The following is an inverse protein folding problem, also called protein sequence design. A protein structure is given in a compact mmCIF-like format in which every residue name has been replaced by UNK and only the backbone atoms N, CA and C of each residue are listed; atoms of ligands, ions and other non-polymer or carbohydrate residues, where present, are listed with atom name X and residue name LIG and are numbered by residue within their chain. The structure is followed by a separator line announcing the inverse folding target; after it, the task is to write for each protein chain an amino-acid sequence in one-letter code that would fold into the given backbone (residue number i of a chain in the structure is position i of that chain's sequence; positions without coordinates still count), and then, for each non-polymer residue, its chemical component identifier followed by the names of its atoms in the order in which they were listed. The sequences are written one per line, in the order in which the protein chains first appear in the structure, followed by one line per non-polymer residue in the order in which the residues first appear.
data_IF_622806602137
#
_entry.id   IF_622806602137
#
_cell.length_a   1.000
_cell.length_b   1.000
_cell.length_c   1.000
_cell.angle_alpha   90.00
_cell.angle_beta   90.00
_cell.angle_gamma   90.00
#
_symmetry.space_group_name_H-M   'P 1'
#
loop_
_entity.id
_entity.type
_entity.pdbx_description
1 polymer ?
#
# COMPACT_ATOMS: atom_id res chain seq x y z
N UNK A 1 26.67 30.50 13.14
CA UNK A 1 25.96 29.16 12.92
C UNK A 1 25.90 28.16 12.10
N UNK A 2 25.84 27.00 12.36
CA UNK A 2 26.70 25.76 11.42
C UNK A 2 25.60 25.27 10.12
N UNK A 3 25.76 25.76 9.07
CA UNK A 3 24.83 24.88 8.41
C UNK A 3 24.65 23.25 8.17
N UNK A 4 25.30 22.40 9.21
CA UNK A 4 25.23 20.78 9.61
C UNK A 4 24.12 20.77 9.94
N UNK A 5 23.30 21.38 10.37
CA UNK A 5 21.68 20.82 11.64
C UNK A 5 20.72 20.75 10.39
N UNK A 6 20.43 21.78 9.52
CA UNK A 6 19.22 21.22 8.13
C UNK A 6 19.15 20.10 7.72
N UNK A 7 20.16 19.49 7.43
CA UNK A 7 19.78 17.85 6.82
C UNK A 7 19.19 16.69 7.39
N UNK A 8 19.79 17.08 9.25
CA UNK A 8 19.23 16.03 10.31
C UNK A 8 17.53 16.50 10.29
N UNK A 9 17.31 17.61 10.47
CA UNK A 9 15.80 18.12 10.30
C UNK A 9 14.93 17.78 9.04
N UNK A 10 15.29 17.85 7.91
CA UNK A 10 14.62 17.50 6.65
C UNK A 10 14.81 15.72 7.15
N UNK A 11 15.64 14.77 7.16
CA UNK A 11 15.85 13.38 7.07
C UNK A 11 14.75 13.20 9.06
N UNK A 12 14.32 13.62 9.56
CA UNK A 12 13.75 13.29 10.80
C UNK A 12 11.99 13.84 10.43
N UNK A 13 11.81 14.62 10.13
CA UNK A 13 10.26 15.27 9.10
C UNK A 13 10.49 14.23 8.22
N UNK A 14 10.93 13.64 7.22
CA UNK A 14 10.75 12.78 6.36
C UNK A 14 10.82 11.18 6.94
N UNK A 15 11.39 10.76 8.64
CA UNK A 15 11.01 9.84 8.81
C UNK A 15 10.07 10.10 9.86
N UNK A 16 9.45 10.93 10.45
CA UNK A 16 8.25 11.22 11.02
C UNK A 16 7.14 10.68 9.96
N UNK A 17 7.38 11.64 8.64
CA UNK A 17 6.27 11.24 7.18
C UNK A 17 6.15 9.59 7.06
N UNK A 18 7.14 9.08 7.33
CA UNK A 18 7.07 7.65 6.81
C UNK A 18 7.02 6.20 8.36
N UNK A 19 7.84 7.08 9.32
CA UNK A 19 7.11 6.40 10.45
C UNK A 19 5.93 6.12 10.50
N UNK A 20 5.06 7.19 10.52
CA UNK A 20 3.73 7.54 10.58
C UNK A 20 2.78 6.41 9.80
N UNK A 21 3.59 5.61 8.74
CA UNK A 21 3.21 4.35 8.28
C UNK A 21 1.97 4.45 7.97
N UNK A 22 1.43 5.20 6.52
CA UNK A 22 0.31 5.31 6.26
C UNK A 22 0.51 4.21 5.17
N UNK A 23 0.25 3.08 5.81
CA UNK A 23 -0.75 1.73 4.53
C UNK A 23 -1.74 3.11 4.01
N UNK A 24 -1.43 3.17 2.30
CA UNK A 24 -2.56 4.08 1.87
C UNK A 24 -3.69 3.41 2.13
N UNK A 25 -4.74 4.23 2.49
CA UNK A 25 -6.31 3.72 3.08
C UNK A 25 -6.60 2.96 1.67
N UNK A 26 -7.04 1.74 2.46
CA UNK A 26 -7.71 1.24 1.10
C UNK A 26 -9.01 1.38 0.75
N UNK A 27 -9.14 1.92 -0.46
CA UNK A 27 -10.55 3.04 -0.89
C UNK A 27 -11.49 1.96 -1.74
N UNK A 28 -12.01 1.46 -1.38
CA UNK A 28 -13.20 1.12 -2.11
C UNK A 28 -13.81 2.26 -3.30
N UNK A 29 -13.96 2.66 -4.38
CA UNK A 29 -14.64 3.50 -4.99
C UNK A 29 -15.93 3.08 -5.66
N UNK A 30 -16.94 4.52 -5.31
CA UNK A 30 -18.14 3.78 -6.54
C UNK A 30 -17.78 3.97 -8.12
N UNK A 31 -18.00 2.81 -8.78
CA UNK A 31 -17.88 2.98 -10.26
C UNK A 31 -19.68 2.85 -10.57
N UNK A 32 -20.08 3.91 -11.46
CA UNK A 32 -21.65 3.55 -12.30
C UNK A 32 -21.18 2.79 -13.49
N UNK A 33 -21.41 1.05 -13.42
CA UNK A 33 -21.28 0.56 -14.30
C UNK A 33 -21.87 0.94 -15.69
N UNK A 34 -22.63 1.31 -16.25
CA UNK A 34 -23.62 1.93 -16.84
C UNK A 34 -24.14 3.21 -16.58
N UNK A 35 -25.53 4.01 -17.65
CA UNK A 35 -26.54 4.85 -17.31
C UNK A 35 -27.76 4.52 -16.49
N UNK A 36 -27.60 2.17 -16.66
CA UNK A 36 -29.16 1.99 -15.56
C UNK A 36 -28.19 0.56 -14.39
N UNK A 37 -28.29 0.70 -13.14
CA UNK A 37 -28.14 0.23 -11.82
C UNK A 37 -28.71 -0.80 -12.15
N UNK A 38 -30.25 -1.34 -12.44
CA UNK A 38 -31.12 -2.46 -12.38
C UNK A 38 -30.03 -3.49 -12.95
N UNK A 39 -29.29 -2.99 -14.05
CA UNK A 39 -29.03 -4.55 -14.96
C UNK A 39 -27.63 -5.43 -13.76
N UNK A 40 -27.29 -4.90 -13.50
CA UNK A 40 -26.20 -4.93 -11.94
C UNK A 40 -26.81 -5.49 -10.86
N UNK A 41 -27.87 -5.89 -10.30
CA UNK A 41 -28.31 -6.20 -9.37
C UNK A 41 -30.22 -7.06 -9.72
N UNK A 42 -30.29 -7.23 -11.04
CA UNK A 42 -31.10 -7.86 -11.43
C UNK A 42 -30.52 -9.81 -10.55
N UNK A 43 -31.69 -10.24 -10.31
CA UNK A 43 -31.09 -11.53 -10.29
C UNK A 43 -30.35 -11.56 -9.05
N UNK A 44 -29.72 -10.70 -8.41
CA UNK A 44 -28.55 -10.52 -7.61
C UNK A 44 -28.78 -9.88 -5.72
N UNK A 45 -28.88 -11.01 -5.13
CA UNK A 45 -29.04 -10.46 -3.40
C UNK A 45 -27.71 -9.91 -2.97
N UNK A 46 -26.09 -10.13 -2.94
CA UNK A 46 -25.19 -10.14 -3.04
C UNK A 46 -24.07 -9.99 -4.26
N UNK A 47 -23.13 -8.93 -3.61
CA UNK A 47 -21.88 -8.83 -4.57
C UNK A 47 -21.06 -8.92 -3.83
N UNK A 48 -19.67 -9.10 -4.21
CA UNK A 48 -17.98 -9.06 -3.32
C UNK A 48 -17.19 -8.27 -4.03
N UNK A 49 -17.11 -7.09 -3.72
CA UNK A 49 -15.91 -6.30 -3.98
C UNK A 49 -14.00 -6.66 -3.74
N UNK A 50 -13.38 -6.91 -4.27
CA UNK A 50 -12.35 -7.33 -4.02
C UNK A 50 -11.43 -6.22 -4.14
N UNK A 51 -9.92 -6.89 -2.76
CA UNK A 51 -9.29 -5.46 -2.96
C UNK A 51 -8.20 -5.48 -4.66
N UNK A 52 -8.13 -6.15 -5.06
CA UNK A 52 -7.75 -6.10 -6.62
C UNK A 52 -8.45 -5.58 -7.30
N UNK A 53 -9.45 -4.96 -7.38
CA UNK A 53 -10.58 -4.14 -8.01
C UNK A 53 -11.52 -3.46 -6.82
N UNK A 54 -11.13 -2.29 -6.44
CA UNK A 54 -11.34 -1.41 -5.47
C UNK A 54 -13.10 -1.09 -6.15
N UNK A 55 -13.78 -1.07 -6.75
CA UNK A 55 -14.92 -0.82 -7.25
C UNK A 55 -16.09 -1.51 -6.49
N UNK A 56 -17.30 -0.44 -5.82
CA UNK A 56 -18.63 -0.99 -5.73
C UNK A 56 -19.25 -0.14 -6.37
N UNK A 57 -20.73 -0.58 -6.47
CA UNK A 57 -21.45 -0.10 -7.35
C UNK A 57 -22.05 1.24 -7.01
N UNK A 58 -22.23 2.53 -7.63
CA UNK A 58 -22.70 3.84 -6.99
C UNK A 58 -24.40 3.94 -5.95
N UNK A 59 -25.13 2.30 -6.52
CA UNK A 59 -26.09 2.42 -6.22
C UNK A 59 -26.62 0.93 -5.29
N UNK A 60 -26.54 1.22 -3.83
CA UNK A 60 -27.46 -0.07 -2.81
C UNK A 60 -28.53 0.48 -3.27
N UNK A 61 -29.69 -0.45 -3.19
CA UNK A 61 -31.24 -0.89 -3.61
C UNK A 61 -31.36 -1.26 -2.16
N UNK A 62 -32.35 -1.09 -1.94
CA UNK A 62 -33.26 -1.14 -0.41
C UNK A 62 -34.18 -2.06 -0.90
N UNK A 63 -34.74 -3.07 0.06
CA UNK A 63 -36.20 -4.18 -0.28
C UNK A 63 -37.65 -3.36 -0.86
N UNK A 64 -37.45 -1.48 -1.04
CA UNK A 64 -38.66 -1.22 -1.04
C UNK A 64 -38.34 -0.94 -3.35
N UNK A 65 -36.98 -0.95 -3.25
CA UNK A 65 -36.85 -0.50 -4.48
C UNK A 65 -37.15 -2.22 -5.57
N UNK A 66 -38.47 -1.88 -6.44
CA UNK A 66 -38.97 -2.39 -7.47
C UNK A 66 -38.51 -3.29 -8.76
N UNK A 67 -37.49 -2.13 -8.94
CA UNK A 67 -36.49 -2.24 -10.13
C UNK A 67 -35.36 -2.73 -9.61
N UNK A 68 -34.87 -3.02 -8.59
CA UNK A 68 -33.71 -4.00 -7.86
C UNK A 68 -34.69 -5.12 -7.31
N UNK A 69 -36.22 -5.65 -7.49
CA UNK A 69 -36.33 -6.88 -7.00
C UNK A 69 -36.84 -6.79 -5.96
N UNK A 70 -37.23 -6.10 -5.41
CA UNK A 70 -37.89 -5.56 -4.34
C UNK A 70 -37.03 -6.42 -3.02
N UNK A 71 -35.90 -6.75 -2.79
CA UNK A 71 -34.88 -7.57 -1.79
C UNK A 71 -33.77 -6.64 -1.06
N UNK A 72 -33.47 -7.61 0.18
CA UNK A 72 -32.33 -6.78 0.81
C UNK A 72 -31.05 -7.09 -0.18
N UNK A 73 -30.20 -6.00 -0.33
CA UNK A 73 -29.17 -6.15 -0.80
C UNK A 73 -27.77 -6.16 -0.17
N UNK A 74 -26.89 -6.80 -0.14
CA UNK A 74 -25.23 -7.11 0.38
C UNK A 74 -24.58 -6.80 -0.50
N UNK A 75 -23.44 -5.86 0.02
CA UNK A 75 -22.13 -5.91 -0.72
C UNK A 75 -21.10 -6.19 0.18
N UNK A 76 -20.31 -7.52 0.31
CA UNK A 76 -19.12 -8.02 0.71
C UNK A 76 -17.82 -7.43 0.46
N UNK A 77 -16.81 -6.82 1.26
CA UNK A 77 -15.62 -5.95 1.45
C UNK A 77 -14.49 -7.05 2.09
N UNK A 78 -13.31 -6.94 1.43
CA UNK A 78 -12.00 -7.31 2.06
C UNK A 78 -11.62 -6.49 2.77
N UNK A 79 -11.48 -6.93 3.95
CA UNK A 79 -10.78 -5.55 5.08
C UNK A 79 -9.73 -6.03 5.33
N UNK A 80 -8.47 -4.71 4.91
CA UNK A 80 -6.92 -4.90 5.60
C UNK A 80 -6.84 -5.82 7.51
N UNK A 81 -6.44 -7.01 7.22
CA UNK A 81 -6.16 -7.42 8.38
C UNK A 81 -5.99 -6.48 9.80
N UNK A 82 -5.33 -5.51 9.87
CA UNK A 82 -5.07 -4.16 10.49
C UNK A 82 -6.68 -2.81 10.45
N UNK A 83 -7.23 -3.69 9.63
CA UNK A 83 -8.35 -2.00 9.75
C UNK A 83 -9.04 -2.10 11.24
N UNK A 84 -9.10 -0.94 11.50
CA UNK A 84 -10.12 -0.48 12.88
C UNK A 84 -11.00 0.35 13.11
N UNK A 85 -10.97 0.73 11.48
CA UNK A 85 -12.01 2.26 11.10
C UNK A 85 -12.53 1.69 9.61
N UNK A 86 -14.08 1.56 9.41
CA UNK A 86 -14.17 2.18 8.09
C UNK A 86 -15.07 3.10 7.79
N UNK A 87 -14.74 4.40 6.96
CA UNK A 87 -15.66 5.22 6.88
C UNK A 87 -16.37 4.38 5.26
N UNK A 88 -17.75 4.79 5.57
CA UNK A 88 -18.68 4.71 4.13
C UNK A 88 -19.48 6.18 4.13
N UNK A 89 -19.11 6.69 2.63
CA UNK A 89 -19.63 7.70 2.33
C UNK A 89 -20.18 7.24 1.24
N UNK A 90 -21.38 8.59 1.30
CA UNK A 90 -22.42 8.43 0.79
C UNK A 90 -22.77 9.65 -0.02
N UNK A 91 -22.70 9.89 -1.06
CA UNK A 91 -23.36 10.38 -2.09
C UNK A 91 -24.95 11.57 -1.69
N UNK A 92 -25.71 10.43 -1.83
CA UNK A 92 -27.43 10.73 -1.31
C UNK A 92 -27.91 9.33 -1.06
N UNK A 93 -29.74 9.63 -0.70
CA UNK A 93 -29.96 8.52 -0.41
C UNK A 93 -31.43 8.84 -0.95
N UNK A 94 -32.41 7.93 -0.64
CA UNK A 94 -33.99 8.57 -1.26
C UNK A 94 -34.71 9.27 -0.62
N UNK A 95 -35.53 10.33 -0.94
CA UNK A 95 -36.07 11.17 -0.19
C UNK A 95 -37.22 11.00 0.19
N UNK A 96 -37.77 10.32 0.42
CA UNK A 96 -38.82 9.75 0.98
C UNK A 96 -39.13 8.44 2.18
N UNK A 97 -37.90 7.68 1.99
CA UNK A 97 -37.59 6.19 2.38
C UNK A 97 -36.48 6.09 2.64
N UNK A 98 -35.52 7.01 2.97
CA UNK A 98 -33.93 6.44 2.77
C UNK A 98 -33.61 5.63 3.80
N UNK A 99 -33.08 4.22 3.06
CA UNK A 99 -32.49 3.16 3.92
C UNK A 99 -31.95 3.12 5.41
N UNK A 100 -31.97 2.13 5.98
CA UNK A 100 -31.71 1.17 7.21
C UNK A 100 -30.22 0.63 6.30
N UNK A 101 -29.25 0.97 7.05
CA UNK A 101 -27.80 0.31 6.72
C UNK A 101 -27.59 -0.05 8.23
N UNK A 102 -27.05 -1.38 7.46
CA UNK A 102 -26.03 -2.67 8.58
C UNK A 102 -24.59 -2.82 8.01
N UNK A 103 -23.80 -2.46 8.82
CA UNK A 103 -22.46 -3.25 8.45
C UNK A 103 -21.96 -4.26 9.45
N UNK A 104 -21.80 -5.24 8.67
CA UNK A 104 -21.29 -6.64 9.44
C UNK A 104 -19.94 -7.38 9.35
N UNK A 105 -19.22 -7.87 10.11
CA UNK A 105 -18.28 -8.65 10.14
C UNK A 105 -18.69 -9.83 10.38
N UNK A 106 -18.75 -11.16 9.21
CA UNK A 106 -19.35 -12.29 9.58
C UNK A 106 -20.57 -11.89 10.02
N UNK A 107 -20.90 -12.58 11.44
CA UNK A 107 -22.25 -12.69 11.81
C UNK A 107 -22.31 -11.52 12.87
N UNK A 108 -20.71 -10.85 12.91
CA UNK A 108 -21.53 -9.91 13.94
C UNK A 108 -21.70 -8.53 13.51
N UNK A 109 -22.92 -7.71 14.33
CA UNK A 109 -23.38 -6.27 13.87
C UNK A 109 -22.00 -5.60 14.27
N UNK A 110 -21.26 -4.69 13.39
CA UNK A 110 -20.84 -3.52 13.54
C UNK A 110 -21.59 -2.28 13.95
N UNK A 111 -22.21 -2.58 12.90
CA UNK A 111 -22.75 -0.72 13.19
C UNK A 111 -24.36 -0.94 12.35
N UNK A 112 -25.83 -0.26 12.90
CA UNK A 112 -26.46 -0.15 12.29
C UNK A 112 -27.09 1.48 12.40
N UNK A 113 -27.56 2.07 11.26
CA UNK A 113 -28.02 3.26 11.18
C UNK A 113 -28.77 3.39 10.05
N UNK A 114 -29.25 4.51 10.31
CA UNK A 114 -30.56 5.47 9.22
C UNK A 114 -30.11 6.28 8.51
N UNK A 115 -29.70 6.38 6.57
CA UNK A 115 -29.63 7.62 6.24
C UNK A 115 -30.75 8.83 6.85
N UNK A 116 -30.00 10.07 6.38
CA UNK A 116 -30.76 11.13 6.25
C UNK A 116 -32.08 10.95 5.38
N UNK A 117 -33.09 11.53 4.86
CA UNK A 117 -33.50 12.01 3.41
C UNK A 117 -32.42 12.61 2.67
N UNK A 118 -32.21 12.06 1.65
CA UNK A 118 -31.80 13.06 0.47
C UNK A 118 -32.84 13.36 -0.69
N UNK A 119 -31.53 13.73 -1.76
CA UNK A 119 -32.43 14.88 -3.03
C UNK A 119 -33.55 13.51 -3.90
N UNK A 120 -32.97 12.31 -3.46
CA UNK A 120 -33.58 11.36 -4.94
C UNK A 120 -32.34 11.88 -6.03
N UNK A 121 -31.44 12.23 -5.96
CA UNK A 121 -31.04 12.82 -7.28
C UNK A 121 -29.79 11.31 -8.07
N UNK A 122 -29.84 11.38 -9.15
CA UNK A 122 -28.85 10.26 -9.28
C UNK A 122 -26.88 9.93 -8.92
N UNK A 123 -26.64 10.93 -8.09
CA UNK A 123 -25.70 10.61 -6.97
C UNK A 123 -24.25 12.01 -7.78
N UNK A 124 -24.73 12.46 -9.28
CA UNK A 124 -23.83 13.17 -9.80
C UNK A 124 -23.46 14.82 -9.62
N UNK A 125 -24.80 15.39 -8.80
CA UNK A 125 -24.18 16.52 -8.45
C UNK A 125 -23.49 16.82 -7.32
N UNK A 126 -22.07 17.45 -7.39
CA UNK A 126 -21.22 17.67 -6.72
C UNK A 126 -21.26 18.40 -5.57
N UNK A 127 -22.45 19.14 -5.55
CA UNK A 127 -22.67 20.36 -4.17
C UNK A 127 -23.30 19.77 -3.01
N UNK A 128 -23.46 18.27 -3.17
CA UNK A 128 -24.26 18.07 -2.00
C UNK A 128 -23.24 17.61 -0.83
N UNK A 129 -23.02 18.22 0.03
CA UNK A 129 -21.99 17.48 1.33
C UNK A 129 -22.04 16.05 1.05
N UNK A 130 -21.10 15.22 1.40
CA UNK A 130 -21.04 13.60 1.63
C UNK A 130 -21.71 13.49 2.84
N UNK A 131 -22.48 12.47 3.09
CA UNK A 131 -22.84 12.14 4.65
C UNK A 131 -21.91 10.94 4.52
N UNK A 132 -21.09 10.83 5.87
CA UNK A 132 -20.22 10.17 6.16
C UNK A 132 -19.86 9.59 7.34
N UNK A 133 -20.40 7.96 7.19
CA UNK A 133 -20.12 7.20 8.50
C UNK A 133 -19.31 6.66 8.93
N UNK A 134 -18.83 7.06 10.09
CA UNK A 134 -17.57 5.67 10.77
C UNK A 134 -18.30 4.86 12.04
N UNK A 135 -17.28 3.71 10.86
CA UNK A 135 -17.92 2.19 11.79
C UNK A 135 -16.78 1.97 12.36
N UNK A 136 -16.42 1.60 13.58
CA UNK A 136 -15.45 0.98 13.92
C UNK A 136 -15.13 -0.50 14.36
N UNK A 137 -14.25 -0.98 14.16
CA UNK A 137 -13.89 -2.69 14.19
C UNK A 137 -12.44 -2.98 15.31
N UNK A 138 -13.02 -4.25 15.50
CA UNK A 138 -11.46 -4.50 16.33
C UNK A 138 -11.09 -5.58 15.77
N UNK A 139 -9.45 -5.86 15.98
CA UNK A 139 -8.97 -6.92 15.09
C UNK A 139 -9.57 -8.92 15.44
N UNK A 140 -10.34 -8.58 16.42
CA UNK A 140 -11.00 -9.65 17.16
C UNK A 140 -12.37 -9.48 16.21
N UNK A 141 -12.90 -8.55 15.39
CA UNK A 141 -13.98 -8.88 15.06
C UNK A 141 -13.73 -9.21 13.47
N UNK A 142 -12.59 -8.83 13.27
CA UNK A 142 -12.34 -8.72 11.82
C UNK A 142 -11.46 -10.66 11.34
N UNK A 143 -10.89 -10.37 12.31
CA UNK A 143 -10.30 -12.18 12.37
C UNK A 143 -11.37 -13.35 12.18
N UNK A 144 -12.91 -13.20 13.14
CA UNK A 144 -13.80 -13.70 13.17
C UNK A 144 -14.48 -14.22 11.79
N UNK A 145 -14.32 -12.98 10.76
CA UNK A 145 -14.86 -13.54 9.90
C UNK A 145 -13.80 -13.26 8.57
N UNK A 146 -12.65 -13.89 8.64
CA UNK A 146 -12.03 -13.93 8.03
C UNK A 146 -11.27 -12.91 6.96
N UNK A 147 -11.36 -11.77 7.74
CA UNK A 147 -11.28 -10.51 6.89
C UNK A 147 -12.41 -9.70 6.08
N UNK A 148 -13.49 -10.50 5.71
CA UNK A 148 -14.79 -10.10 5.49
C UNK A 148 -16.08 -9.16 6.26
N UNK A 149 -16.23 -8.39 5.77
CA UNK A 149 -17.12 -6.98 6.00
C UNK A 149 -18.42 -6.80 5.43
N UNK A 150 -19.63 -6.86 5.65
CA UNK A 150 -20.61 -7.15 4.96
C UNK A 150 -21.56 -5.24 5.16
N UNK A 151 -21.98 -4.67 3.51
CA UNK A 151 -22.81 -3.40 3.84
C UNK A 151 -23.89 -4.13 3.55
N UNK A 152 -25.13 -3.94 4.04
CA UNK A 152 -26.25 -3.98 3.58
C UNK A 152 -27.75 -3.14 3.93
N UNK A 153 -29.06 -3.31 3.14
CA UNK A 153 -30.02 -2.34 3.44
C UNK A 153 -30.85 -3.22 3.80
N UNK A 154 -30.95 -2.95 5.35
CA UNK A 154 -32.31 -3.64 6.04
C UNK A 154 -33.93 -3.25 5.56
N UNK A 155 -34.17 -1.77 5.49
CA UNK A 155 -35.49 -1.35 4.92
C UNK A 155 -34.84 0.21 4.13
N UNK A 156 -35.92 0.33 3.28
CA UNK A 156 -36.22 1.63 3.02
C UNK A 156 -35.47 1.55 1.48
N UNK A 157 -35.64 2.70 0.28
CA UNK A 157 -34.93 2.52 -0.25
C UNK A 157 -33.66 2.64 -0.80
N UNK A 158 -33.00 3.12 -1.81
CA UNK A 158 -31.80 3.43 -2.08
C UNK A 158 -30.95 4.28 -1.67
N UNK A 159 -29.48 4.05 -1.30
CA UNK A 159 -28.73 4.75 -1.39
C UNK A 159 -27.08 4.70 -1.95
N UNK A 160 -27.40 6.41 -2.72
CA UNK A 160 -26.23 6.26 -3.28
C UNK A 160 -24.99 6.56 -2.64
N UNK A 161 -23.84 5.07 -2.80
CA UNK A 161 -22.34 5.41 -2.44
C UNK A 161 -21.50 5.82 -3.15
N UNK A 162 -20.58 6.63 -2.61
CA UNK A 162 -19.42 7.25 -2.88
C UNK A 162 -17.81 6.18 -3.08
N UNK A 163 -17.76 5.96 -1.69
CA UNK A 163 -16.46 5.49 -1.35
C UNK A 163 -16.87 5.00 0.24
N UNK A 164 -15.82 3.67 0.16
CA UNK A 164 -15.33 2.67 1.43
C UNK A 164 -14.26 2.45 1.52
N UNK A 165 -13.77 3.20 2.85
CA UNK A 165 -12.46 3.89 3.26
C UNK A 165 -11.98 2.58 4.42
N UNK A 166 -11.20 2.13 4.59
CA UNK A 166 -10.41 1.27 5.28
C UNK A 166 -9.46 1.70 6.16
N UNK A 167 -9.09 2.52 7.29
CA UNK A 167 -8.21 2.86 8.28
C UNK A 167 -7.65 2.21 9.17
N UNK A 168 -6.34 1.62 9.41
CA UNK A 168 -5.43 1.25 10.26
C UNK A 168 -5.15 2.21 11.35
N UNK A 169 -6.11 2.20 12.47
CA UNK A 169 -5.12 2.73 13.84
C UNK A 169 -3.83 1.85 14.03
N UNK A 170 -2.23 2.82 13.66
CA UNK A 170 -1.47 2.63 14.50
C UNK A 170 -1.63 1.87 15.55
N UNK A 171 -0.87 0.95 15.84
CA UNK A 171 -1.09 0.41 17.50
C UNK A 171 0.00 1.20 18.16
N UNK A 172 -0.34 1.99 19.18
CA UNK A 172 0.52 3.16 19.65
C UNK A 172 1.88 2.91 20.08
N UNK A 173 2.25 1.35 20.24
CA UNK A 173 3.71 0.99 19.86
C UNK A 173 4.42 1.25 19.03
N UNK A 174 3.70 1.48 17.76
CA UNK A 174 4.45 1.67 16.50
C UNK A 174 5.11 2.58 16.36
N UNK A 175 4.00 4.08 16.93
CA UNK A 175 4.78 5.41 16.87
C UNK A 175 5.60 5.38 18.25
N UNK A 176 5.50 4.91 19.19
CA UNK A 176 6.89 4.78 20.41
C UNK A 176 7.66 4.33 19.78
N UNK A 177 8.00 3.38 18.81
CA UNK A 177 8.70 2.46 18.51
C UNK A 177 10.11 3.88 17.62
N UNK A 178 8.78 4.38 16.69
CA UNK A 178 9.35 5.63 15.63
C UNK A 178 9.89 6.78 16.37
N UNK A 179 8.92 7.50 17.80
CA UNK A 179 9.57 8.35 18.64
C UNK A 179 10.66 7.92 19.10
N UNK A 180 11.02 6.51 19.64
CA UNK A 180 12.22 6.25 20.26
C UNK A 180 13.37 6.07 19.59
N UNK A 181 13.04 5.68 17.87
CA UNK A 181 14.22 5.39 17.14
C UNK A 181 14.83 7.06 16.66
N UNK A 182 14.31 8.09 16.57
CA UNK A 182 14.36 9.25 16.24
C UNK A 182 14.95 10.11 17.82
N UNK A 183 14.39 9.55 18.89
CA UNK A 183 15.36 10.03 20.19
C UNK A 183 16.49 9.62 20.26
N UNK A 184 16.55 8.33 20.27
CA UNK A 184 17.95 7.71 19.97
C UNK A 184 18.61 8.49 19.03
N UNK A 185 18.33 8.50 17.74
CA UNK A 185 18.92 9.36 16.40
C UNK A 185 19.64 10.59 17.43
N UNK A 186 18.46 11.44 17.66
CA UNK A 186 18.95 12.72 18.13
C UNK A 186 19.73 12.79 19.16
N UNK A 187 19.86 11.86 20.41
CA UNK A 187 20.67 11.62 21.22
C UNK A 187 22.13 11.43 20.63
N UNK A 188 22.74 10.41 19.64
CA UNK A 188 24.04 10.45 19.12
C UNK A 188 24.24 11.62 18.35
N UNK A 189 23.14 11.86 17.57
CA UNK A 189 23.78 13.05 16.78
C UNK A 189 24.10 14.13 17.38
N UNK A 190 23.77 14.48 18.84
CA UNK A 190 24.42 15.42 19.98
C UNK A 190 25.12 14.29 20.52
N UNK A 191 25.43 13.56 20.94
CA UNK A 191 26.44 12.94 21.14
C UNK A 191 27.47 13.36 20.52
N UNK A 192 28.56 13.87 21.75
CA UNK A 192 30.30 14.65 21.09
C UNK A 192 31.07 13.34 20.87
N UNK A 193 30.95 13.20 19.71
CA UNK A 193 32.06 12.31 19.27
C UNK A 193 33.33 12.13 20.04
N UNK A 194 33.74 10.65 20.40
CA UNK A 194 35.23 10.76 21.20
C UNK A 194 36.11 10.63 20.62
N UNK A 195 36.96 11.26 19.84
CA UNK A 195 37.94 11.16 19.26
C UNK A 195 38.93 12.44 19.75
N UNK A 196 39.65 11.65 20.42
CA UNK A 196 40.80 12.24 20.28
C UNK A 196 42.13 10.75 21.00
N UNK A 197 41.69 9.62 20.63
CA UNK A 197 43.33 8.85 20.94
C UNK A 197 43.73 8.95 19.20
N UNK A 198 45.11 9.05 19.37
CA UNK A 198 45.63 9.68 18.32
C UNK A 198 46.61 8.18 17.27
N UNK A 199 45.45 8.13 16.58
CA UNK A 199 46.49 7.03 15.68
C UNK A 199 47.24 6.95 14.72
N UNK A 200 48.27 6.12 14.55
CA UNK A 200 49.23 6.82 13.39
C UNK A 200 48.48 7.05 12.17
N UNK A 201 49.26 7.23 11.45
CA UNK A 201 48.78 8.33 10.40
C UNK A 201 48.50 7.15 9.04
N UNK A 202 49.64 6.12 8.83
CA UNK A 202 49.05 4.56 8.17
C UNK A 202 47.79 4.04 8.11
N UNK A 203 47.25 3.80 8.90
CA UNK A 203 46.54 3.00 9.26
C UNK A 203 45.00 3.61 8.50
N UNK A 204 44.41 5.29 8.74
CA UNK A 204 43.81 6.01 8.66
C UNK A 204 43.59 6.44 6.87
N UNK A 205 44.48 5.90 5.52
CA UNK A 205 44.31 5.98 4.77
C UNK A 205 43.54 4.38 4.28
N UNK A 206 43.84 3.45 4.74
CA UNK A 206 43.10 2.13 5.13
C UNK A 206 41.80 2.16 5.11
N UNK A 207 41.49 2.73 6.26
CA UNK A 207 40.10 2.77 6.76
C UNK A 207 39.15 3.42 5.84
N UNK A 208 40.00 4.63 5.45
CA UNK A 208 39.03 5.79 4.18
C UNK A 208 38.37 4.75 3.53
N UNK A 209 39.41 3.68 2.54
CA UNK A 209 39.54 3.76 1.40
C UNK A 209 37.99 2.32 1.54
N UNK A 210 38.48 1.41 2.96
CA UNK A 210 37.17 0.39 3.20
C UNK A 210 36.05 1.02 3.37
N UNK A 211 35.34 2.09 3.89
CA UNK A 211 34.35 3.44 4.29
C UNK A 211 33.74 3.04 2.97
N UNK A 212 34.74 4.19 2.24
CA UNK A 212 34.09 4.28 0.45
C UNK A 212 33.95 3.24 -0.19
N UNK A 213 34.69 2.17 0.08
CA UNK A 213 34.20 0.91 -1.08
C UNK A 213 32.85 0.17 -0.54
N UNK A 214 33.03 0.10 1.35
CA UNK A 214 31.71 -0.58 1.41
C UNK A 214 30.24 0.33 1.30
N UNK A 215 30.06 1.84 1.28
CA UNK A 215 29.50 2.36 1.19
C UNK A 215 28.91 2.48 -0.22
N UNK A 216 29.52 2.52 -1.57
CA UNK A 216 29.71 2.29 -2.68
C UNK A 216 28.76 0.88 -2.91
N UNK A 217 29.67 -0.04 -2.34
CA UNK A 217 28.63 -1.76 -2.00
C UNK A 217 27.42 -1.67 -1.25
N UNK A 218 27.06 -0.55 -0.74
CA UNK A 218 25.60 -0.88 -0.15
C UNK A 218 24.65 -0.35 -0.98
N UNK A 219 24.86 1.09 -1.84
CA UNK A 219 24.55 1.79 -2.56
C UNK A 219 24.37 1.04 -3.95
N UNK A 220 25.17 0.47 -4.59
CA UNK A 220 24.70 -0.94 -5.33
C UNK A 220 23.80 -1.89 -5.10
N UNK A 221 24.13 -2.12 -3.93
CA UNK A 221 22.95 -3.16 -3.50
C UNK A 221 21.52 -2.40 -3.32
N UNK A 222 21.61 -1.86 -3.13
CA UNK A 222 20.14 -0.97 -3.31
C UNK A 222 19.82 -0.84 -4.40
N UNK A 223 20.61 -0.21 -5.02
CA UNK A 223 19.91 0.39 -6.58
C UNK A 223 19.62 -1.03 -7.54
N UNK A 224 20.25 -2.05 -6.97
CA UNK A 224 20.36 -3.05 -8.04
C UNK A 224 18.79 -3.83 -8.33
N UNK A 225 18.56 -3.89 -9.37
CA UNK A 225 16.70 -3.91 -9.30
C UNK A 225 16.65 -5.60 -9.25
N UNK A 226 15.89 -6.50 -8.24
CA UNK A 226 16.03 -7.78 -8.37
C UNK A 226 14.95 -7.76 -9.25
N UNK A 227 15.28 -9.45 -9.32
CA UNK A 227 14.04 -10.15 -10.23
C UNK A 227 13.03 -10.90 -9.46
N UNK A 228 13.05 -11.11 -8.45
CA UNK A 228 12.37 -11.92 -7.10
C UNK A 228 11.22 -11.26 -6.65
N UNK A 229 10.30 -11.44 -6.49
CA UNK A 229 9.01 -11.13 -5.36
C UNK A 229 9.04 -11.03 -3.85
N UNK A 230 10.79 -11.28 -3.19
CA UNK A 230 11.21 -11.19 -2.42
C UNK A 230 12.19 -10.00 -1.61
N UNK A 231 12.58 -10.50 -0.69
CA UNK A 231 12.87 -9.49 0.31
C UNK A 231 14.88 -8.86 -0.14
N UNK A 232 14.58 -7.75 -0.22
CA UNK A 232 15.77 -6.92 -1.33
C UNK A 232 15.33 -6.86 -2.94
N UNK A 233 13.97 -6.75 -3.17
CA UNK A 233 14.28 -7.02 -4.89
C UNK A 233 14.86 -4.98 -5.68
N UNK A 234 15.30 -4.40 -4.74
CA UNK A 234 16.19 -3.32 -5.24
C UNK A 234 14.17 -2.22 -5.43
N UNK A 235 14.85 -0.96 -6.07
CA UNK A 235 13.48 0.18 -5.78
C UNK A 235 12.82 0.26 -7.29
N UNK A 236 10.96 0.09 -7.03
CA UNK A 236 10.54 0.82 -5.49
C UNK A 236 9.88 -0.88 -4.94
N UNK A 237 10.56 -0.25 -3.33
CA UNK A 237 10.34 -0.96 -2.37
C UNK A 237 8.83 -1.56 -1.84
N UNK A 238 8.40 -2.54 -2.46
CA UNK A 238 7.02 -3.07 -2.54
C UNK A 238 6.26 -3.63 -0.95
N UNK A 239 7.43 -4.10 0.29
CA UNK A 239 7.27 -5.00 1.20
C UNK A 239 7.47 -4.41 1.83
N UNK A 240 7.00 -4.34 3.22
CA UNK A 240 6.81 -3.64 4.37
C UNK A 240 8.39 -3.57 4.96
N UNK A 241 8.78 -5.08 5.13
CA UNK A 241 9.93 -5.48 5.93
C UNK A 241 10.97 -4.94 5.18
N UNK A 242 11.17 -4.70 4.15
CA UNK A 242 12.26 -4.06 3.41
C UNK A 242 11.79 -2.51 3.60
N UNK A 243 10.94 -2.00 4.02
CA UNK A 243 10.60 -0.36 4.09
C UNK A 243 11.28 -0.41 5.51
N UNK A 244 10.74 -1.35 6.36
CA UNK A 244 11.45 -0.61 7.88
C UNK A 244 12.81 -1.60 7.93
N UNK A 245 13.27 -2.14 7.21
CA UNK A 245 14.90 -2.83 7.23
C UNK A 245 15.49 -0.89 6.70
N UNK A 246 14.79 -0.44 5.52
CA UNK A 246 15.43 0.87 5.16
C UNK A 246 15.07 2.32 6.33
N UNK A 247 14.21 1.87 6.99
CA UNK A 247 13.91 3.46 8.26
C UNK A 247 14.91 3.06 8.91
N UNK A 248 15.59 1.54 9.24
CA UNK A 248 16.44 1.71 10.71
C UNK A 248 17.80 1.79 9.80
N UNK A 249 18.44 0.79 8.83
CA UNK A 249 19.79 1.09 8.31
C UNK A 249 19.80 2.86 7.27
N UNK A 250 19.05 3.04 6.84
CA UNK A 250 19.77 4.75 6.40
C UNK A 250 19.69 5.21 7.14
N UNK A 251 18.88 5.98 8.68
CA UNK A 251 19.10 6.73 9.61
C UNK A 251 20.50 6.16 10.19
N UNK A 252 20.74 5.14 10.60
CA UNK A 252 21.77 4.22 10.82
C UNK A 252 23.49 4.82 10.29
N UNK A 253 23.19 5.01 9.32
CA UNK A 253 24.25 5.30 7.89
C UNK A 253 24.50 6.64 7.59
N UNK A 254 23.04 7.20 8.52
CA UNK A 254 23.60 8.94 8.44
C UNK A 254 24.00 9.38 9.56
N UNK A 255 24.06 8.78 10.83
CA UNK A 255 23.77 8.90 11.73
C UNK A 255 25.51 8.45 12.21
N UNK A 256 26.09 7.13 12.05
CA UNK A 256 26.74 6.90 12.17
C UNK A 256 27.98 6.83 10.82
N UNK A 257 27.61 7.77 9.73
CA UNK A 257 28.44 8.57 8.15
C UNK A 257 29.01 7.44 8.00
N UNK A 258 29.94 7.55 7.27
CA UNK A 258 31.70 6.83 6.85
C UNK A 258 31.85 6.69 7.74
N UNK A 259 31.93 6.53 9.20
CA UNK A 259 32.67 6.04 10.34
C UNK A 259 32.00 4.82 10.54
N UNK A 260 31.06 4.06 10.15
CA UNK A 260 30.18 3.03 10.41
C UNK A 260 31.32 2.03 9.76
N UNK A 261 31.35 2.34 8.45
CA UNK A 261 32.27 0.90 7.78
C UNK A 261 33.75 1.57 7.83
N UNK A 262 33.93 1.94 8.81
CA UNK A 262 35.60 1.68 9.28
C UNK A 262 35.54 0.93 9.98
N UNK A 263 34.95 -0.37 10.52
CA UNK A 263 34.29 -1.60 11.38
C UNK A 263 34.59 -2.72 10.18
N UNK A 264 35.12 -3.67 10.41
CA UNK A 264 35.24 -4.68 9.74
C UNK A 264 34.25 -5.33 8.92
N UNK A 265 33.34 -5.75 10.08
CA UNK A 265 31.77 -6.41 9.92
C UNK A 265 30.95 -5.38 9.18
N UNK A 266 30.65 -4.15 9.76
CA UNK A 266 29.78 -3.51 8.25
C UNK A 266 30.14 -3.62 7.24
N UNK A 267 31.60 -3.21 6.68
CA UNK A 267 31.93 -3.72 5.26
C UNK A 267 32.12 -4.87 4.97
N UNK A 268 32.20 -6.36 5.65
CA UNK A 268 31.85 -7.16 5.10
C UNK A 268 30.97 -7.68 4.98
N UNK A 269 29.74 -7.21 5.38
CA UNK A 269 28.41 -7.36 5.51
C UNK A 269 27.70 -6.84 4.36
N UNK A 270 28.08 -5.44 3.85
CA UNK A 270 27.62 -4.49 2.68
C UNK A 270 28.58 -5.02 1.64
N UNK A 271 29.32 -5.66 1.55
CA UNK A 271 30.23 -6.25 0.38
C UNK A 271 28.96 -7.44 0.19
N UNK A 272 29.17 -8.61 1.30
CA UNK A 272 28.49 -9.61 1.31
C UNK A 272 27.09 -9.67 0.54
N UNK A 273 26.49 -8.80 1.26
CA UNK A 273 25.03 -7.97 0.51
C UNK A 273 25.30 -8.01 -0.98
N UNK A 274 26.15 -6.80 -1.51
CA UNK A 274 26.28 -6.47 -2.84
C UNK A 274 26.22 -8.33 -3.76
N UNK A 275 27.43 -8.84 -3.11
CA UNK A 275 27.88 -10.32 -3.50
C UNK A 275 26.35 -11.15 -3.87
N UNK A 276 25.50 -11.19 -2.50
CA UNK A 276 24.13 -12.23 -2.64
C UNK A 276 23.26 -11.91 -3.65
N UNK A 277 23.11 -9.82 -4.07
CA UNK A 277 22.24 -9.39 -4.91
C UNK A 277 22.83 -9.61 -6.40
N UNK A 278 23.93 -9.77 -6.66
CA UNK A 278 24.31 -9.92 -7.89
C UNK A 278 24.27 -11.46 -7.98
N UNK A 279 24.62 -12.20 -7.34
CA UNK A 279 24.70 -14.04 -7.58
C UNK A 279 23.11 -13.99 -7.68
N UNK A 280 21.55 -13.25 -7.00
CA UNK A 280 20.28 -13.98 -7.21
C UNK A 280 20.17 -12.61 -8.47
N UNK A 281 20.31 -11.89 -8.79
CA UNK A 281 20.28 -11.03 -10.15
C UNK A 281 20.84 -11.86 -11.60
N UNK A 282 21.63 -12.83 -11.52
CA UNK A 282 22.34 -14.18 -12.19
C UNK A 282 21.75 -15.10 -12.52
N UNK A 283 21.82 -15.78 -11.22
CA UNK A 283 21.65 -17.11 -10.98
C UNK A 283 19.61 -17.54 -10.63
N UNK A 284 19.26 -16.18 -10.19
CA UNK A 284 17.55 -16.81 -9.73
C UNK A 284 16.34 -16.83 -10.73
N UNK A 285 15.75 -17.52 -11.08
CA UNK A 285 15.16 -17.49 -12.50
C UNK A 285 13.90 -16.30 -12.08
N UNK A 286 14.02 -15.19 -12.70
CA UNK A 286 12.82 -14.50 -12.98
C UNK A 286 12.01 -14.85 -12.04
N UNK A 287 10.96 -14.58 -10.59
CA UNK A 287 9.95 -14.94 -10.76
C UNK A 287 8.47 -13.57 -11.34
N UNK A 288 7.57 -14.78 -11.96
CA UNK A 288 6.09 -14.26 -12.79
C UNK A 288 6.00 -14.82 -14.28
N UNK A 289 5.26 -14.19 -14.85
CA UNK A 289 5.47 -15.10 -16.13
C UNK A 289 5.87 -13.72 -17.09
N UNK A 290 6.46 -14.09 -18.30
CA UNK A 290 7.28 -13.11 -19.21
C UNK A 290 6.10 -13.28 -20.44
N UNK A 291 5.80 -12.25 -20.54
CA UNK A 291 4.59 -11.80 -22.40
C UNK A 291 5.63 -10.52 -22.64
N UNK A 292 4.93 -11.47 -24.30
CA UNK A 292 5.24 -10.22 -25.26
C UNK A 292 4.10 -9.43 -26.13
N UNK A 293 4.25 -8.43 -25.83
CA UNK A 293 3.19 -7.47 -26.08
C UNK A 293 3.83 -6.99 -27.90
N UNK A 294 2.58 -7.36 -28.71
CA UNK A 294 2.80 -6.74 -30.05
C UNK A 294 1.53 -5.88 -30.33
N UNK A 295 2.07 -5.06 -31.10
CA UNK A 295 1.11 -3.59 -31.24
C UNK A 295 0.53 -4.22 -32.72
N UNK A 296 0.37 -4.81 -33.79
CA UNK A 296 -0.10 -5.41 -34.63
C UNK A 296 0.00 -6.73 -34.90
N UNK A 297 -1.03 -7.37 -35.68
CA UNK A 297 -0.35 -9.26 -35.95
C UNK A 297 0.40 -9.15 -36.99
N UNK A 298 1.47 -7.99 -37.31
CA UNK A 298 2.54 -8.55 -38.13
C UNK A 298 3.60 -8.51 -37.83
N UNK A 299 3.85 -7.86 -36.49
CA UNK A 299 4.75 -7.93 -35.53
C UNK A 299 4.64 -9.22 -34.65
N UNK A 300 3.66 -9.38 -34.42
CA UNK A 300 3.28 -11.32 -33.82
C UNK A 300 4.14 -12.07 -35.05
N UNK A 301 3.17 -12.48 -36.13
CA UNK A 301 4.21 -12.87 -37.33
C UNK A 301 5.78 -12.90 -37.29
N UNK A 302 6.66 -11.61 -36.93
CA UNK A 302 7.67 -11.39 -37.51
C UNK A 302 8.41 -11.75 -36.16
N UNK A 303 7.33 -11.66 -35.02
CA UNK A 303 8.18 -11.85 -33.37
C UNK A 303 9.00 -10.81 -33.37
N UNK A 304 8.55 -9.47 -33.93
CA UNK A 304 9.40 -8.44 -33.46
C UNK A 304 8.25 -7.59 -32.40
N UNK A 305 8.03 -7.76 -31.01
CA UNK A 305 7.66 -7.61 -29.97
C UNK A 305 7.83 -6.14 -29.53
N UNK A 306 7.22 -5.35 -28.91
CA UNK A 306 7.39 -4.38 -28.66
C UNK A 306 8.50 -4.08 -27.25
N UNK A 307 9.40 -3.41 -27.18
CA UNK A 307 10.40 -3.33 -26.44
C UNK A 307 10.17 -2.45 -25.03
N UNK A 308 10.07 -2.86 -24.25
CA UNK A 308 9.67 -1.96 -22.71
C UNK A 308 11.28 -1.92 -22.28
N UNK A 309 10.99 -0.92 -20.88
CA UNK A 309 12.15 -1.00 -19.77
C UNK A 309 12.27 -2.66 -19.44
N UNK A 310 11.72 -3.39 -19.40
CA UNK A 310 11.79 -4.91 -19.19
C UNK A 310 12.26 -5.60 -19.59
N UNK A 311 12.55 -4.73 -21.66
CA UNK A 311 13.57 -5.81 -22.32
C UNK A 311 14.81 -5.12 -22.51
N UNK A 312 15.46 -4.06 -21.75
CA UNK A 312 16.52 -3.95 -21.21
C UNK A 312 17.68 -4.85 -20.25
N UNK A 313 16.20 -5.37 -19.34
CA UNK A 313 16.80 -6.56 -17.99
C UNK A 313 16.58 -7.64 -18.81
N UNK A 314 15.77 -7.78 -19.07
CA UNK A 314 15.33 -9.31 -20.39
C UNK A 314 15.16 -9.30 -21.76
N UNK A 315 16.19 -9.86 -22.34
CA UNK A 315 15.97 -9.41 -24.16
C UNK A 315 15.26 -9.74 -24.94
N UNK A 316 14.25 -11.27 -23.64
CA UNK A 316 13.09 -12.01 -24.43
C UNK A 316 11.64 -11.70 -24.41
N UNK A 317 11.36 -10.59 -23.69
CA UNK A 317 10.28 -10.44 -23.20
C UNK A 317 10.15 -8.65 -23.33
N UNK A 318 8.32 -8.22 -23.18
CA UNK A 318 7.69 -6.73 -23.20
C UNK A 318 7.98 -6.86 -21.95
N UNK A 319 7.16 -7.63 -20.88
CA UNK A 319 7.10 -6.96 -19.81
C UNK A 319 6.80 -8.56 -19.17
N UNK A 320 6.67 -7.96 -17.85
CA UNK A 320 6.93 -9.00 -16.43
C UNK A 320 5.27 -9.33 -15.92
N UNK A 321 4.45 -10.54 -15.86
CA UNK A 321 3.15 -10.38 -15.05
C UNK A 321 3.67 -11.17 -13.87
N UNK A 322 3.73 -10.44 -12.72
CA UNK A 322 4.28 -11.01 -11.44
C UNK A 322 2.54 -11.33 -10.14
N UNK A 323 1.66 -10.80 -10.80
CA UNK A 323 0.14 -11.29 -10.13
C UNK A 323 -0.32 -12.37 -11.23
N UNK A 324 -1.21 -13.83 -10.82
CA UNK A 324 -1.93 -13.82 -11.76
C UNK A 324 -3.33 -13.28 -12.85
N UNK A 325 -3.19 -13.79 -13.44
CA UNK A 325 -4.61 -13.28 -14.81
C UNK A 325 -5.34 -13.49 -14.04
N UNK A 326 -6.62 -12.77 -13.23
CA UNK A 326 -7.80 -13.49 -13.39
C UNK A 326 -8.37 -13.39 -14.15
N UNK A 327 -9.51 -14.37 -14.61
CA UNK A 327 -10.24 -14.64 -15.74
C UNK A 327 -10.94 -13.41 -15.75
N UNK A 328 -11.53 -12.64 -16.51
CA UNK A 328 -11.80 -11.60 -16.95
C UNK A 328 -11.73 -10.16 -16.33
N UNK A 329 -10.13 -9.99 -16.07
CA UNK A 329 -9.58 -8.67 -16.79
C UNK A 329 -9.49 -8.14 -17.98
N UNK A 330 -10.43 -7.55 -18.86
CA UNK A 330 -10.21 -6.84 -20.00
C UNK A 330 -9.09 -5.55 -20.19
N UNK A 331 -7.90 -5.75 -20.85
CA UNK A 331 -6.94 -4.71 -21.00
C UNK A 331 -7.57 -3.70 -21.93
#
# INVERSE_FOLDING_TARGET
MNKAYIPGIVAALALLRIAAGWGAPLTYSAYSPSEDPAWYWAGKSQTRARELLPLIPDRLPGPLDAWAGGARKTIILEAPANATVMEIAFADAHESAPPLIRAQAGEMALAEFRLPKGTGGKGEKSDIPFHIQKVRMTAKQLASSGGLVSISTENGSWAALHSITFRSALPIWETLIGAIAIGLSIYFLLRPSPMKAREAPAQEGQRAILSVFATVSLILAILLPGSNLGVLDGLPMGALEETLVMMVAIPALIIFGPGFFRLPWPAGAAFGLLVIKVALWMGAPAGGMAIKIYDTPSQATSGNFQRTYDTLMHPGMSARITAPLVEGSRF
#
